data_IF_565306423365
#
_entry.id   IF_565306423365
#
_cell.length_a   1.000
_cell.length_b   1.000
_cell.length_c   1.000
_cell.angle_alpha   90.00
_cell.angle_beta   90.00
_cell.angle_gamma   90.00
#
_symmetry.space_group_name_H-M   'P 1'
#
loop_
_entity.id
_entity.type
_entity.pdbx_description
1 polymer ?
#
# COMPACT_ATOMS: atom_id res chain seq x y z
N UNK A 1 -80.36 -37.33 27.28
CA UNK A 1 -79.80 -37.28 28.51
C UNK A 1 -78.46 -36.28 27.72
N UNK A 2 -79.01 -34.96 28.29
CA UNK A 2 -78.26 -34.09 27.86
C UNK A 2 -77.31 -33.40 28.76
N UNK A 3 -75.54 -33.21 29.06
CA UNK A 3 -74.99 -32.84 29.92
C UNK A 3 -74.21 -31.50 29.02
N UNK A 4 -75.06 -30.29 30.39
CA UNK A 4 -74.39 -29.07 30.07
C UNK A 4 -73.12 -28.98 30.09
N UNK A 5 -72.24 -28.63 29.79
CA UNK A 5 -70.94 -27.95 29.99
C UNK A 5 -70.85 -26.58 30.30
N UNK A 6 -70.34 -26.18 31.56
CA UNK A 6 -70.31 -25.06 32.22
C UNK A 6 -69.11 -24.27 31.62
N UNK A 7 -69.38 -23.31 31.03
CA UNK A 7 -67.74 -22.70 30.46
C UNK A 7 -67.41 -21.33 31.49
N UNK A 8 -66.34 -21.82 32.05
CA UNK A 8 -65.69 -20.68 32.73
C UNK A 8 -64.56 -20.04 32.28
N UNK A 9 -64.99 -18.76 31.72
CA UNK A 9 -64.29 -17.68 31.44
C UNK A 9 -62.90 -17.21 32.33
N UNK A 10 -61.90 -17.43 32.47
CA UNK A 10 -60.56 -16.88 33.12
C UNK A 10 -60.58 -15.68 32.32
N UNK A 11 -60.75 -14.05 32.92
CA UNK A 11 -60.27 -13.17 32.58
C UNK A 11 -59.06 -13.28 33.01
N UNK A 12 -58.06 -12.91 32.51
CA UNK A 12 -56.61 -12.69 32.74
C UNK A 12 -56.62 -11.35 32.18
N UNK A 13 -56.09 -10.42 33.33
CA UNK A 13 -55.90 -8.84 32.91
C UNK A 13 -54.77 -8.58 31.69
N UNK A 14 -55.34 -8.02 30.78
CA UNK A 14 -53.37 -8.07 29.97
C UNK A 14 -53.23 -6.79 30.27
N UNK A 15 -51.99 -7.21 31.19
CA UNK A 15 -50.86 -6.28 31.78
C UNK A 15 -50.05 -5.61 30.35
N UNK A 16 -50.58 -5.12 29.21
CA UNK A 16 -49.77 -4.07 28.68
C UNK A 16 -48.49 -3.52 29.15
N UNK A 17 -47.93 -3.77 29.42
CA UNK A 17 -46.67 -3.48 29.70
C UNK A 17 -46.10 -2.20 28.80
N UNK A 18 -46.32 -0.96 29.76
CA UNK A 18 -45.52 -0.29 29.10
C UNK A 18 -43.88 -0.05 28.58
N UNK A 19 -43.61 -0.79 27.81
CA UNK A 19 -42.20 -1.14 27.40
C UNK A 19 -41.99 1.08 26.85
N UNK A 20 -41.04 1.42 27.47
CA UNK A 20 -40.35 2.91 27.30
C UNK A 20 -40.03 2.84 25.75
N UNK A 21 -40.94 3.61 24.46
CA UNK A 21 -40.60 4.34 23.53
C UNK A 21 -39.19 4.83 23.08
N UNK A 22 -38.20 4.64 23.85
CA UNK A 22 -36.74 4.76 23.84
C UNK A 22 -36.28 3.63 22.92
N UNK A 23 -36.86 2.53 22.80
CA UNK A 23 -36.30 1.62 21.38
C UNK A 23 -36.98 1.75 20.42
N UNK A 24 -37.78 3.17 19.98
CA UNK A 24 -38.79 3.38 18.88
C UNK A 24 -38.03 4.66 18.39
N UNK A 25 -36.88 5.52 18.28
CA UNK A 25 -36.16 6.32 18.12
C UNK A 25 -35.22 5.64 16.98
N UNK A 26 -36.02 5.37 15.82
CA UNK A 26 -35.86 4.97 14.23
C UNK A 26 -34.45 5.41 14.20
N UNK A 27 -33.19 4.76 13.56
CA UNK A 27 -32.49 4.87 12.60
C UNK A 27 -32.13 6.04 12.02
N UNK A 28 -32.46 7.39 12.77
CA UNK A 28 -32.67 8.28 11.92
C UNK A 28 -30.99 8.69 11.34
N UNK A 29 -31.40 8.20 9.90
CA UNK A 29 -29.94 7.86 8.64
C UNK A 29 -29.37 9.12 8.36
N UNK A 30 -29.88 9.94 9.20
CA UNK A 30 -29.51 11.48 8.97
C UNK A 30 -28.54 12.16 9.78
N UNK A 31 -28.70 11.45 11.64
CA UNK A 31 -28.18 11.79 12.46
C UNK A 31 -26.81 11.07 12.14
N UNK A 32 -26.89 9.32 11.44
CA UNK A 32 -25.40 8.67 11.39
C UNK A 32 -24.40 9.33 10.57
N UNK A 33 -25.40 9.86 9.80
CA UNK A 33 -24.19 10.86 8.92
C UNK A 33 -23.36 11.63 8.76
N UNK A 34 -23.82 12.52 9.76
CA UNK A 34 -23.14 13.37 10.68
C UNK A 34 -22.15 13.11 11.36
N UNK A 35 -22.26 11.68 11.89
CA UNK A 35 -21.16 11.31 12.68
C UNK A 35 -19.88 10.34 12.31
N UNK A 36 -19.97 10.22 10.96
CA UNK A 36 -19.18 9.65 10.03
C UNK A 36 -17.87 10.54 9.64
N UNK A 37 -16.77 9.71 9.56
CA UNK A 37 -15.68 10.54 9.25
C UNK A 37 -15.74 11.51 7.94
N UNK A 38 -16.76 10.94 6.88
CA UNK A 38 -16.94 11.84 6.14
C UNK A 38 -18.55 12.46 5.71
N UNK A 39 -18.85 12.43 6.91
CA UNK A 39 -20.16 13.25 7.86
C UNK A 39 -19.56 14.96 7.20
N UNK A 40 -20.92 15.93 6.70
CA UNK A 40 -20.97 17.26 6.56
C UNK A 40 -20.14 18.14 7.62
N UNK A 41 -20.01 17.81 9.01
CA UNK A 41 -19.37 18.79 9.94
C UNK A 41 -17.82 18.56 10.01
N UNK A 42 -17.41 17.04 9.83
CA UNK A 42 -15.97 16.63 9.28
C UNK A 42 -15.51 17.26 8.34
N UNK A 43 -16.12 16.73 6.93
CA UNK A 43 -15.63 17.38 5.80
C UNK A 43 -15.76 18.89 5.78
N UNK A 44 -16.66 19.84 6.28
CA UNK A 44 -16.25 21.02 6.33
C UNK A 44 -15.38 21.48 7.26
N UNK A 45 -14.90 20.74 8.34
CA UNK A 45 -13.47 21.66 9.18
C UNK A 45 -12.00 21.05 8.80
N UNK A 46 -12.09 20.15 7.31
CA UNK A 46 -11.06 19.92 6.78
C UNK A 46 -11.54 21.17 5.51
N UNK A 47 -12.32 21.60 4.89
CA UNK A 47 -12.28 22.09 3.72
C UNK A 47 -11.21 23.10 3.31
N UNK A 48 -10.49 24.20 4.45
CA UNK A 48 -9.49 24.96 4.06
C UNK A 48 -8.19 23.96 3.93
N UNK A 49 -7.65 22.99 4.01
CA UNK A 49 -7.02 21.71 3.47
C UNK A 49 -7.25 21.48 2.49
N UNK A 50 -8.56 21.28 1.65
CA UNK A 50 -8.22 20.70 0.15
C UNK A 50 -7.68 21.42 -0.82
N UNK A 51 -7.73 23.05 -0.57
CA UNK A 51 -7.00 23.59 -1.82
C UNK A 51 -5.75 23.66 -1.54
N UNK A 52 -4.65 23.05 -0.48
CA UNK A 52 -3.65 23.32 0.16
C UNK A 52 -3.44 21.79 -0.41
N UNK A 53 -4.05 20.75 -0.42
CA UNK A 53 -4.11 19.72 -1.00
C UNK A 53 -3.98 19.28 -2.55
N UNK A 54 -5.19 20.34 -3.42
CA UNK A 54 -4.99 20.04 -5.18
C UNK A 54 -3.26 21.06 -5.36
N UNK A 55 -2.96 22.34 -4.71
CA UNK A 55 -1.71 23.00 -5.11
C UNK A 55 -0.91 22.16 -4.50
N UNK A 56 -0.98 21.45 -3.83
CA UNK A 56 0.88 20.31 -3.71
C UNK A 56 0.65 18.85 -4.69
N UNK A 57 -0.53 18.88 -5.15
CA UNK A 57 -0.62 17.46 -5.70
C UNK A 57 -0.93 17.08 -7.38
N UNK A 58 0.49 16.79 -7.78
CA UNK A 58 0.53 16.55 -9.09
C UNK A 58 -0.75 15.26 -9.25
N UNK A 59 -0.69 14.75 -10.56
CA UNK A 59 -2.18 13.55 -10.56
C UNK A 59 -1.31 13.40 -12.00
N UNK A 60 -0.69 11.62 -12.13
CA UNK A 60 -0.33 11.15 -13.18
C UNK A 60 -1.33 10.25 -13.86
N UNK A 61 -1.99 10.60 -15.02
CA UNK A 61 -2.76 9.54 -15.62
C UNK A 61 -2.46 8.74 -17.13
N UNK A 62 -2.73 7.44 -17.01
CA UNK A 62 -3.00 6.77 -18.46
C UNK A 62 -3.86 6.80 -19.01
N UNK A 63 -3.54 7.51 -20.56
CA UNK A 63 -5.55 7.64 -20.75
C UNK A 63 -6.42 8.73 -19.81
N UNK A 64 -7.70 7.75 -19.47
CA UNK A 64 -8.47 8.40 -18.97
C UNK A 64 -8.45 8.17 -16.98
N UNK A 65 -7.34 6.81 -17.15
CA UNK A 65 -7.01 6.24 -15.38
C UNK A 65 -6.47 7.44 -14.68
N UNK A 66 -6.45 7.59 -13.23
CA UNK A 66 -6.17 8.47 -12.43
C UNK A 66 -4.65 6.91 -12.30
N UNK A 67 -3.78 6.84 -12.38
CA UNK A 67 -2.49 5.73 -11.77
C UNK A 67 -1.46 6.27 -10.42
N UNK A 68 -1.59 7.24 -10.46
CA UNK A 68 -0.30 7.60 -8.97
C UNK A 68 -0.59 9.25 -8.76
N UNK A 69 -0.57 9.78 -7.67
CA UNK A 69 0.17 11.05 -7.20
C UNK A 69 1.94 11.34 -6.82
N UNK A 70 1.76 12.59 -7.21
CA UNK A 70 3.22 13.42 -6.89
C UNK A 70 2.96 14.80 -5.79
N UNK A 71 3.69 14.98 -5.22
CA UNK A 71 3.85 16.27 -4.83
C UNK A 71 4.86 17.46 -5.40
N UNK A 72 4.44 18.38 -5.34
CA UNK A 72 5.13 19.59 -6.18
C UNK A 72 6.01 20.31 -5.44
N UNK A 73 7.12 19.77 -5.68
CA UNK A 73 8.76 20.45 -4.51
C UNK A 73 8.95 21.60 -4.86
N UNK A 74 8.48 22.44 -5.92
CA UNK A 74 8.76 23.67 -6.03
C UNK A 74 7.67 24.25 -7.90
N UNK A 75 8.10 25.48 -7.47
CA UNK A 75 7.62 26.29 -8.58
C UNK A 75 8.00 26.40 -10.29
N UNK A 76 8.79 25.67 -10.24
CA UNK A 76 9.87 25.37 -11.50
C UNK A 76 9.21 24.63 -12.18
N UNK A 77 8.63 23.42 -11.84
CA UNK A 77 8.39 22.45 -11.79
C UNK A 77 8.70 21.42 -11.76
N UNK A 78 9.06 20.85 -10.47
CA UNK A 78 10.11 19.33 -10.06
C UNK A 78 8.67 19.21 -9.14
N UNK A 79 8.60 17.50 -9.26
CA UNK A 79 7.95 16.50 -8.81
C UNK A 79 8.30 15.36 -8.09
N UNK A 80 7.73 15.15 -6.80
CA UNK A 80 7.98 13.77 -6.06
C UNK A 80 6.76 12.74 -6.58
N UNK A 81 6.92 11.80 -6.87
CA UNK A 81 6.37 10.43 -7.40
C UNK A 81 7.05 8.99 -6.62
N UNK A 82 6.35 8.33 -6.63
CA UNK A 82 6.31 6.83 -6.53
C UNK A 82 6.92 6.19 -7.63
N UNK A 83 8.30 5.99 -7.13
CA UNK A 83 9.18 5.24 -8.81
C UNK A 83 8.47 3.80 -8.86
N UNK A 84 8.61 3.28 -8.87
CA UNK A 84 7.89 1.85 -9.27
C UNK A 84 6.29 2.04 -9.58
N UNK A 85 5.75 2.51 -9.04
CA UNK A 85 4.64 2.91 -10.27
C UNK A 85 4.60 3.86 -11.38
N UNK A 86 5.37 4.82 -11.13
CA UNK A 86 6.03 5.72 -12.27
C UNK A 86 6.28 4.74 -13.41
N UNK A 87 7.20 3.57 -13.17
CA UNK A 87 7.75 3.09 -14.37
C UNK A 87 6.78 1.73 -14.74
N UNK A 88 5.28 1.19 -14.11
CA UNK A 88 4.74 0.29 -14.70
C UNK A 88 3.98 1.25 -15.84
N UNK A 89 3.59 2.39 -16.17
CA UNK A 89 3.02 2.79 -16.78
C UNK A 89 3.62 3.38 -17.78
N UNK A 90 2.93 3.38 -19.02
CA UNK A 90 4.11 4.21 -20.53
C UNK A 90 2.28 5.53 -20.94
N UNK A 91 2.89 6.28 -21.22
CA UNK A 91 2.72 7.51 -21.82
C UNK A 91 1.55 8.25 -21.11
N UNK A 92 2.22 8.54 -19.66
CA UNK A 92 1.53 9.48 -18.59
C UNK A 92 1.73 11.18 -18.90
N UNK A 93 0.88 11.36 -18.76
CA UNK A 93 0.39 12.91 -18.54
C UNK A 93 0.22 13.44 -16.87
N UNK A 94 0.70 14.24 -16.98
CA UNK A 94 0.60 15.27 -15.48
C UNK A 94 -0.40 16.36 -15.67
N UNK A 95 -1.51 16.16 -14.46
CA UNK A 95 -1.97 17.61 -13.94
C UNK A 95 -1.82 18.09 -12.96
N UNK A 96 -1.56 19.52 -12.87
CA UNK A 96 -0.97 20.19 -11.13
C UNK A 96 -2.64 21.38 -11.91
N UNK A 97 -3.31 21.16 -10.65
CA UNK A 97 -3.90 22.24 -10.46
C UNK A 97 -5.17 21.92 -11.64
N UNK A 98 -5.94 23.31 -12.78
CA UNK A 98 -5.98 23.06 -13.99
C UNK A 98 -5.22 22.77 -15.30
N UNK A 99 -4.04 22.68 -14.74
CA UNK A 99 -3.00 22.85 -16.17
C UNK A 99 -2.68 21.44 -16.32
N UNK A 100 -2.71 20.72 -17.78
CA UNK A 100 -2.14 19.78 -17.82
C UNK A 100 -0.43 20.22 -18.95
N UNK A 101 0.07 19.31 -18.14
CA UNK A 101 1.60 18.86 -18.97
C UNK A 101 1.66 17.14 -19.56
N UNK A 102 1.63 17.26 -21.01
CA UNK A 102 1.50 16.07 -21.72
C UNK A 102 2.96 15.03 -21.68
N UNK A 103 4.19 15.90 -21.47
CA UNK A 103 5.35 15.92 -21.59
C UNK A 103 6.04 15.87 -19.80
N UNK A 104 6.65 15.14 -19.17
CA UNK A 104 7.71 15.13 -18.23
C UNK A 104 9.24 14.73 -18.41
N UNK A 105 10.22 15.12 -17.91
CA UNK A 105 11.37 14.64 -17.94
C UNK A 105 12.03 14.00 -16.75
N UNK A 106 11.87 12.55 -16.43
CA UNK A 106 12.44 11.80 -15.08
C UNK A 106 14.14 12.67 -14.93
N UNK A 107 14.10 12.98 -13.74
CA UNK A 107 15.46 13.28 -13.14
C UNK A 107 16.42 12.41 -12.45
N UNK A 108 16.00 11.51 -11.65
CA UNK A 108 16.15 10.40 -11.26
C UNK A 108 15.43 9.77 -10.18
N UNK A 109 15.93 8.62 -9.85
CA UNK A 109 15.47 7.76 -8.66
C UNK A 109 16.11 7.50 -7.56
N UNK A 110 15.46 7.30 -5.87
CA UNK A 110 15.82 6.57 -5.16
C UNK A 110 15.44 5.84 -4.75
N UNK A 111 16.76 3.74 -5.21
CA UNK A 111 15.75 2.80 -4.50
C UNK A 111 15.54 2.58 -3.23
N UNK A 112 15.69 3.35 -2.23
CA UNK A 112 15.86 2.73 -1.21
C UNK A 112 14.26 3.48 -0.95
N UNK A 113 14.28 4.70 -1.06
CA UNK A 113 12.60 5.24 -0.52
C UNK A 113 11.68 5.01 -1.76
N UNK A 114 11.81 4.36 -2.88
CA UNK A 114 11.27 4.30 -3.89
C UNK A 114 10.42 5.37 -4.79
N UNK A 115 11.03 6.13 -4.25
CA UNK A 115 11.00 8.09 -4.57
C UNK A 115 11.62 8.29 -6.34
N UNK A 116 10.58 8.50 -6.90
CA UNK A 116 11.30 9.42 -8.78
C UNK A 116 11.17 10.73 -8.51
N UNK A 117 11.64 11.56 -8.95
CA UNK A 117 11.86 13.04 -8.98
C UNK A 117 11.69 13.38 -10.75
N UNK A 118 10.42 13.82 -11.00
CA UNK A 118 10.31 14.04 -12.29
C UNK A 118 9.99 16.08 -12.10
N UNK A 119 10.66 16.27 -13.46
CA UNK A 119 10.25 17.65 -13.94
C UNK A 119 9.35 18.13 -15.18
N UNK A 120 8.55 18.84 -15.16
CA UNK A 120 7.75 19.30 -16.00
C UNK A 120 7.74 20.77 -16.60
N UNK A 121 7.58 21.29 -17.62
CA UNK A 121 7.73 22.26 -18.30
C UNK A 121 6.93 23.21 -17.84
N UNK A 122 6.97 24.11 -16.57
CA UNK A 122 5.92 24.39 -16.03
C UNK A 122 6.59 26.01 -15.43
N UNK A 123 5.94 26.59 -16.06
CA UNK A 123 5.92 28.64 -15.84
C UNK A 123 6.29 29.03 -14.33
N UNK A 124 5.12 28.60 -13.85
CA UNK A 124 4.68 28.88 -12.30
C UNK A 124 3.96 27.74 -11.92
N UNK A 125 3.79 27.12 -10.69
CA UNK A 125 3.37 26.23 -9.98
C UNK A 125 3.13 26.81 -8.26
N UNK A 126 2.08 26.75 -7.97
CA UNK A 126 1.99 26.90 -6.31
C UNK A 126 3.51 26.50 -5.48
N UNK A 127 3.53 27.34 -4.50
CA UNK A 127 4.75 27.09 -3.71
C UNK A 127 4.22 25.84 -2.75
N UNK A 128 5.65 24.82 -3.13
CA UNK A 128 5.19 24.20 -1.75
C UNK A 128 4.92 24.24 -0.33
N UNK A 129 4.88 25.18 0.28
CA UNK A 129 4.54 25.89 1.35
C UNK A 129 4.92 25.38 2.59
N UNK A 130 4.18 25.22 3.81
CA UNK A 130 4.96 25.32 4.80
C UNK A 130 5.02 22.96 5.13
N UNK A 131 6.26 23.17 5.66
CA UNK A 131 6.48 21.74 6.18
C UNK A 131 6.34 21.45 7.81
N UNK A 132 6.31 19.71 8.24
CA UNK A 132 6.48 19.72 9.66
C UNK A 132 6.98 18.43 9.96
N UNK A 133 8.08 18.13 11.01
CA UNK A 133 8.36 17.04 10.95
C UNK A 133 8.08 16.47 12.30
N UNK A 134 6.96 17.23 12.88
CA UNK A 134 5.85 16.47 14.04
C UNK A 134 4.71 15.62 13.51
N UNK A 135 5.17 14.22 14.04
CA UNK A 135 4.35 13.55 13.69
C UNK A 135 4.31 12.48 14.86
N UNK A 136 3.45 12.21 16.01
CA UNK A 136 3.15 11.66 17.23
C UNK A 136 1.54 10.55 16.48
N UNK A 137 1.94 9.44 17.14
CA UNK A 137 0.95 8.60 17.47
C UNK A 137 -0.14 9.29 17.73
N UNK A 138 -1.51 8.82 16.91
CA UNK A 138 -2.79 9.42 17.42
C UNK A 138 -3.34 11.13 16.51
N UNK A 139 -2.26 11.44 15.83
CA UNK A 139 -2.18 12.82 15.15
C UNK A 139 -3.00 12.87 14.05
N UNK A 140 -4.36 13.36 13.70
CA UNK A 140 -4.94 13.45 12.89
C UNK A 140 -4.32 14.36 11.78
N UNK A 141 -4.29 13.51 10.35
CA UNK A 141 -3.79 13.91 9.27
C UNK A 141 -4.57 13.84 8.34
N UNK A 142 -4.49 14.72 7.02
CA UNK A 142 -5.05 14.20 5.60
C UNK A 142 -4.75 14.41 4.38
N UNK A 143 -5.37 13.21 3.93
CA UNK A 143 -4.71 12.84 2.39
C UNK A 143 -5.51 13.05 1.58
N UNK A 144 -5.23 12.64 0.18
CA UNK A 144 -5.94 12.73 -1.18
C UNK A 144 -6.91 11.62 -0.93
N UNK A 145 -8.32 11.40 -1.29
CA UNK A 145 -9.13 10.66 -1.35
C UNK A 145 -9.38 10.40 -3.17
N UNK A 146 -10.78 9.84 -3.41
CA UNK A 146 -11.37 9.51 -4.57
C UNK A 146 -11.59 11.31 -4.98
N UNK A 147 -11.39 11.52 -6.14
CA UNK A 147 -11.05 12.17 -6.80
C UNK A 147 -12.04 12.43 -7.83
N UNK A 148 -13.24 13.50 -8.58
CA UNK A 148 -13.66 13.48 -9.70
C UNK A 148 -12.78 14.67 -11.07
N UNK A 149 -12.91 14.59 -11.71
CA UNK A 149 -11.88 15.34 -12.71
C UNK A 149 -11.92 16.75 -12.57
N UNK A 150 -12.59 17.32 -11.12
CA UNK A 150 -12.45 19.03 -10.75
C UNK A 150 -12.23 19.12 -9.36
N UNK A 151 -12.73 18.10 -8.73
CA UNK A 151 -12.73 18.25 -6.86
C UNK A 151 -12.10 17.11 -6.80
N UNK A 152 -11.06 17.26 -5.92
CA UNK A 152 -10.24 16.68 -4.82
C UNK A 152 -11.24 16.59 -3.55
N UNK A 153 -11.37 15.21 -2.61
CA UNK A 153 -12.09 15.16 -1.79
C UNK A 153 -10.82 14.62 -0.86
N UNK A 154 -10.37 15.70 0.45
CA UNK A 154 -9.59 15.00 1.58
C UNK A 154 -10.39 14.28 2.36
N UNK A 155 -9.80 13.23 2.84
CA UNK A 155 -9.74 12.26 3.41
C UNK A 155 -9.00 12.17 4.50
N UNK A 156 -9.68 12.27 6.04
CA UNK A 156 -9.33 12.29 7.76
C UNK A 156 -8.86 10.56 7.77
N UNK A 157 -7.55 10.86 8.61
CA UNK A 157 -7.07 9.59 8.93
C UNK A 157 -6.42 9.98 10.37
N UNK A 158 -5.81 8.59 11.02
CA UNK A 158 -4.64 9.11 12.21
C UNK A 158 -3.24 8.35 11.85
N UNK A 159 -2.58 8.86 12.40
CA UNK A 159 -1.10 8.38 12.54
C UNK A 159 -1.48 7.39 14.07
N UNK A 160 -1.35 5.91 13.03
CA UNK A 160 -1.76 4.96 13.77
C UNK A 160 -0.46 3.84 14.60
N UNK A 161 0.99 4.42 14.16
CA UNK A 161 2.07 3.60 15.34
C UNK A 161 2.93 4.82 15.06
N UNK A 162 3.73 4.87 15.81
CA UNK A 162 5.18 5.06 16.20
C UNK A 162 5.88 5.47 14.55
N UNK A 163 6.87 6.09 14.41
CA UNK A 163 7.72 6.31 13.30
C UNK A 163 8.32 4.58 13.23
N UNK A 164 8.62 4.09 12.64
CA UNK A 164 9.61 3.31 12.60
C UNK A 164 9.99 2.47 10.97
N UNK A 165 11.41 1.70 10.88
CA UNK A 165 11.75 1.23 9.66
C UNK A 165 10.71 -0.17 9.19
N UNK A 166 10.95 -0.41 8.20
CA UNK A 166 10.14 -1.20 7.24
C UNK A 166 10.76 -2.24 7.04
N UNK A 167 11.54 -3.11 7.19
CA UNK A 167 12.16 -4.16 6.78
C UNK A 167 11.91 -5.08 5.66
N UNK A 168 12.31 -5.41 4.73
CA UNK A 168 12.33 -6.26 3.51
C UNK A 168 11.34 -6.96 4.23
N UNK A 169 10.26 -7.54 3.74
CA UNK A 169 9.82 -8.49 3.61
C UNK A 169 9.76 -9.69 2.96
N UNK A 170 10.35 -9.41 2.23
CA UNK A 170 10.82 -10.78 0.92
C UNK A 170 11.74 -11.66 1.58
N UNK A 171 11.02 -13.09 1.36
CA UNK A 171 11.70 -14.27 1.87
C UNK A 171 12.35 -14.85 0.71
N UNK A 172 13.70 -15.48 1.06
CA UNK A 172 14.33 -16.54 0.10
C UNK A 172 13.16 -17.85 -0.40
N UNK A 173 12.70 -18.29 -1.09
CA UNK A 173 12.16 -19.14 -0.97
C UNK A 173 12.39 -20.20 -2.69
N UNK A 174 12.04 -21.42 -1.76
CA UNK A 174 12.61 -22.79 -2.69
C UNK A 174 12.11 -22.89 -4.19
N UNK A 175 10.57 -22.23 -3.99
CA UNK A 175 9.21 -22.63 -5.50
C UNK A 175 8.85 -23.81 -5.15
N UNK A 176 8.63 -24.49 -4.08
CA UNK A 176 7.52 -25.32 -3.69
C UNK A 176 6.59 -25.29 -2.48
N UNK A 177 5.90 -26.05 -2.60
CA UNK A 177 4.65 -26.57 -1.29
C UNK A 177 5.01 -27.98 -1.44
N UNK A 178 4.82 -28.00 0.27
CA UNK A 178 5.52 -29.29 1.25
C UNK A 178 4.03 -29.72 1.09
N UNK A 179 3.81 -31.29 1.22
CA UNK A 179 2.76 -32.27 1.50
C UNK A 179 3.73 -33.07 2.47
N UNK A 180 2.10 -33.74 3.48
CA UNK A 180 2.92 -34.42 4.21
C UNK A 180 2.48 -35.94 3.74
N UNK A 181 3.86 -37.10 4.28
CA UNK A 181 4.51 -37.12 5.41
C UNK A 181 5.40 -35.67 5.38
N UNK A 182 6.51 -35.68 4.33
CA UNK A 182 7.64 -35.03 3.93
C UNK A 182 7.73 -34.93 2.50
N UNK A 183 6.93 -34.47 1.59
CA UNK A 183 7.30 -34.44 0.39
C UNK A 183 6.68 -33.32 -0.69
N UNK A 184 7.29 -32.58 -2.04
CA UNK A 184 6.76 -32.05 -2.47
C UNK A 184 5.78 -32.55 -3.09
N UNK A 185 4.65 -31.33 -2.55
CA UNK A 185 3.26 -31.17 -3.21
C UNK A 185 2.95 -30.77 -4.48
N UNK A 186 3.41 -29.52 -5.13
CA UNK A 186 3.71 -28.66 -5.75
C UNK A 186 4.89 -27.78 -5.84
N UNK A 187 5.40 -28.09 -7.47
CA UNK A 187 6.52 -27.07 -7.74
C UNK A 187 6.20 -25.99 -8.51
N UNK A 188 6.61 -24.65 -7.63
CA UNK A 188 6.07 -23.48 -8.84
C UNK A 188 6.79 -23.39 -10.23
N UNK A 189 5.77 -23.32 -11.12
CA UNK A 189 6.11 -22.98 -12.22
C UNK A 189 7.01 -21.78 -12.84
N UNK A 190 8.38 -22.25 -13.53
CA UNK A 190 9.46 -21.27 -13.61
C UNK A 190 10.39 -20.55 -12.35
N UNK A 191 9.79 -21.51 -11.01
CA UNK A 191 10.40 -20.84 -9.56
C UNK A 191 11.96 -22.11 -9.76
N UNK A 192 12.88 -21.30 -8.63
CA UNK A 192 14.13 -22.09 -8.41
C UNK A 192 13.75 -23.57 -8.18
N UNK A 193 13.21 -24.16 -7.71
CA UNK A 193 13.12 -26.01 -7.92
C UNK A 193 13.08 -26.39 -9.05
N UNK A 194 11.63 -25.64 -9.44
CA UNK A 194 11.87 -26.16 -10.84
C UNK A 194 12.32 -25.63 -11.74
N UNK A 195 13.92 -25.34 -12.31
CA UNK A 195 14.84 -24.73 -12.92
C UNK A 195 15.53 -25.96 -12.40
N UNK A 196 16.02 -26.20 -10.78
CA UNK A 196 16.54 -27.11 -10.85
C UNK A 196 16.17 -28.85 -10.67
N UNK A 197 15.04 -29.20 -11.66
CA UNK A 197 14.77 -30.26 -11.66
C UNK A 197 13.81 -31.09 -10.59
N UNK A 198 13.54 -30.27 -9.61
CA UNK A 198 12.84 -30.83 -8.57
C UNK A 198 11.31 -30.95 -8.91
N UNK A 199 10.53 -32.06 -8.83
CA UNK A 199 8.71 -32.37 -8.92
C UNK A 199 8.12 -32.53 -8.01
N UNK A 200 6.61 -32.85 -8.43
CA UNK A 200 5.99 -33.17 -7.09
C UNK A 200 6.19 -34.77 -7.13
N UNK A 201 5.71 -34.74 -5.83
CA UNK A 201 5.66 -36.39 -5.32
C UNK A 201 7.21 -36.95 -4.86
N UNK A 202 7.96 -36.05 -5.35
CA UNK A 202 9.91 -36.09 -4.42
C UNK A 202 9.45 -35.79 -2.87
N UNK A 203 10.03 -37.18 -2.26
CA UNK A 203 10.35 -37.25 -0.54
C UNK A 203 11.36 -36.74 -0.17
N UNK A 204 11.18 -35.50 0.54
CA UNK A 204 12.52 -34.70 0.83
C UNK A 204 13.19 -35.57 2.23
N UNK A 205 14.53 -35.77 2.26
CA UNK A 205 15.17 -36.41 2.77
C UNK A 205 15.96 -35.27 3.31
N UNK A 206 16.91 -34.46 3.29
CA UNK A 206 17.51 -33.53 3.50
C UNK A 206 17.71 -31.96 2.88
N UNK A 207 18.06 -30.67 3.86
CA UNK A 207 18.15 -29.09 3.34
C UNK A 207 19.12 -29.21 4.02
N UNK A 208 19.94 -28.52 2.73
CA UNK A 208 21.50 -27.89 3.49
C UNK A 208 22.28 -28.86 4.35
N UNK A 209 22.05 -30.25 3.92
CA UNK A 209 22.80 -30.69 5.13
C UNK A 209 21.92 -31.73 6.38
N UNK A 210 21.22 -30.68 6.65
CA UNK A 210 19.58 -31.10 7.95
C UNK A 210 18.81 -32.33 7.19
N UNK A 211 18.95 -33.18 7.97
CA UNK A 211 17.93 -34.34 8.02
C UNK A 211 16.43 -33.67 8.25
N UNK A 212 15.33 -34.15 6.92
CA UNK A 212 14.21 -33.62 7.38
C UNK A 212 13.04 -35.06 7.87
N UNK A 213 12.46 -34.61 9.36
CA UNK A 213 11.61 -35.57 9.75
C UNK A 213 10.21 -35.00 9.77
N UNK A 214 9.86 -33.97 9.60
CA UNK A 214 8.88 -32.65 9.54
C UNK A 214 9.16 -31.50 8.65
N UNK A 215 7.57 -31.31 8.64
CA UNK A 215 8.14 -30.07 7.51
C UNK A 215 8.70 -28.86 7.83
N UNK A 216 7.65 -29.03 9.77
CA UNK A 216 8.00 -27.80 9.98
C UNK A 216 9.67 -27.40 10.55
N UNK A 217 10.81 -28.29 10.35
CA UNK A 217 12.21 -27.98 10.14
C UNK A 217 12.93 -27.34 9.04
N UNK A 218 11.98 -27.25 7.60
CA UNK A 218 12.08 -26.44 6.69
C UNK A 218 12.45 -25.21 7.00
N UNK A 219 11.40 -24.52 7.72
CA UNK A 219 11.24 -23.41 7.85
C UNK A 219 12.63 -22.38 8.41
N UNK A 220 12.78 -22.86 9.65
CA UNK A 220 13.93 -22.73 10.12
C UNK A 220 15.07 -22.16 9.45
N UNK A 221 15.34 -23.41 8.52
CA UNK A 221 16.46 -23.67 8.04
C UNK A 221 16.43 -22.27 6.54
N UNK A 222 15.49 -22.51 5.50
CA UNK A 222 15.14 -21.40 4.56
C UNK A 222 15.22 -19.74 4.89
N UNK A 223 14.76 -19.53 6.83
CA UNK A 223 14.83 -18.53 7.38
C UNK A 223 16.01 -17.71 7.59
N UNK A 224 17.20 -18.04 7.38
CA UNK A 224 18.37 -18.13 7.88
C UNK A 224 19.12 -17.78 6.38
N UNK A 225 18.92 -18.00 5.18
CA UNK A 225 19.84 -17.88 4.02
C UNK A 225 18.30 -16.35 3.02
N UNK A 226 19.45 -15.91 2.43
CA UNK A 226 19.28 -14.80 1.69
C UNK A 226 18.76 -14.90 0.38
N UNK A 227 17.98 -13.91 -0.27
CA UNK A 227 17.44 -14.44 -1.92
C UNK A 227 18.65 -14.87 -2.57
N UNK A 228 19.30 -15.53 -3.74
CA UNK A 228 20.40 -15.98 -4.04
C UNK A 228 21.27 -16.75 -3.87
N UNK A 229 21.13 -17.38 -2.51
CA UNK A 229 22.25 -18.56 -2.23
C UNK A 229 21.51 -19.51 -2.56
N UNK A 230 22.67 -20.54 -2.36
CA UNK A 230 21.97 -22.29 -2.87
C UNK A 230 21.89 -22.80 -1.47
N UNK A 231 21.09 -24.01 -1.94
CA UNK A 231 20.39 -24.54 -0.84
C UNK A 231 20.84 -26.31 -1.34
N UNK A 232 20.56 -26.88 -0.82
CA UNK A 232 21.22 -28.59 -1.15
C UNK A 232 20.13 -29.28 -0.92
N UNK A 233 19.15 -29.77 -2.04
CA UNK A 233 17.83 -30.59 -1.59
C UNK A 233 18.10 -31.49 -1.50
N UNK A 234 18.19 -32.86 -1.11
CA UNK A 234 18.02 -34.24 -1.46
C UNK A 234 16.78 -34.87 -0.92
N UNK A 235 16.42 -35.20 -2.04
CA UNK A 235 14.99 -36.10 -2.05
C UNK A 235 15.10 -38.06 -3.03
N UNK A 236 13.87 -38.93 -2.52
CA UNK A 236 13.79 -39.70 -2.96
C UNK A 236 12.31 -39.46 -4.14
N UNK A 237 13.10 -40.07 -5.43
CA UNK A 237 12.33 -40.05 -5.97
C UNK A 237 12.34 -41.40 -6.76
N UNK A 238 10.99 -42.05 -6.93
CA UNK A 238 11.13 -43.24 -7.35
C UNK A 238 12.12 -44.57 -6.70
N UNK A 239 12.54 -44.42 -5.57
CA UNK A 239 13.46 -45.34 -4.72
C UNK A 239 14.47 -44.70 -4.85
N UNK A 240 14.81 -44.20 -5.78
CA UNK A 240 16.64 -43.45 -6.06
C UNK A 240 16.71 -41.80 -5.45
N UNK A 241 18.08 -41.73 -4.76
CA UNK A 241 18.31 -40.85 -3.99
C UNK A 241 18.54 -39.71 -5.30
N UNK A 242 18.45 -38.37 -5.55
CA UNK A 242 18.56 -37.17 -5.85
C UNK A 242 19.41 -36.27 -5.41
N UNK A 243 20.19 -35.40 -5.88
CA UNK A 243 20.54 -33.89 -4.62
C UNK A 243 20.27 -32.88 -6.02
N UNK A 244 19.81 -31.79 -5.38
CA UNK A 244 19.52 -30.39 -6.42
C UNK A 244 20.19 -29.01 -5.91
N UNK A 245 21.03 -28.38 -6.29
CA UNK A 245 21.82 -27.68 -5.66
C UNK A 245 20.58 -26.52 -6.12
N UNK A 246 19.97 -25.58 -5.44
CA UNK A 246 18.92 -24.61 -5.81
C UNK A 246 19.01 -23.53 -5.28
N UNK A 247 19.20 -22.79 -6.20
CA UNK A 247 19.18 -20.93 -6.08
C UNK A 247 18.01 -20.56 -5.64
N UNK A 248 18.23 -19.92 -4.05
CA UNK A 248 16.65 -19.30 -3.49
C UNK A 248 16.43 -18.35 -4.74
N UNK A 249 14.96 -17.91 -4.74
CA UNK A 249 14.54 -16.89 -5.14
C UNK A 249 13.76 -16.29 -4.27
N UNK A 250 12.93 -14.86 -4.91
CA UNK A 250 12.12 -14.05 -3.98
C UNK A 250 10.93 -14.73 -3.80
N UNK A 251 10.43 -14.99 -2.75
CA UNK A 251 9.01 -15.59 -2.53
C UNK A 251 7.76 -14.69 -3.37
N UNK A 252 8.06 -13.80 -3.07
CA UNK A 252 7.00 -12.22 -3.61
C UNK A 252 6.66 -12.13 -5.23
N UNK A 253 8.14 -12.64 -5.76
CA UNK A 253 8.62 -12.83 -7.36
C UNK A 253 7.74 -14.35 -7.78
N UNK A 254 8.02 -15.50 -7.15
CA UNK A 254 7.53 -16.56 -7.11
C UNK A 254 6.21 -17.00 -7.45
N UNK A 255 5.65 -16.30 -6.00
CA UNK A 255 4.10 -16.14 -5.78
C UNK A 255 3.03 -15.21 -6.67
N UNK A 256 3.32 -14.24 -7.49
CA UNK A 256 2.87 -12.78 -8.41
C UNK A 256 3.30 -11.98 -6.59
N UNK A 257 3.53 -11.00 -7.21
CA UNK A 257 3.15 -9.47 -6.38
C UNK A 257 2.03 -9.25 -6.28
N UNK A 258 0.91 -9.92 -7.32
CA UNK A 258 -0.09 -9.20 -7.07
C UNK A 258 -1.28 -10.54 -6.12
N UNK A 259 -0.29 -11.85 -5.68
CA UNK A 259 -1.59 -12.69 -5.45
C UNK A 259 -2.45 -11.96 -4.18
N UNK A 260 -3.59 -11.65 -4.09
CA UNK A 260 -4.39 -11.18 -2.91
C UNK A 260 -4.02 -12.26 -1.79
N UNK A 261 -3.91 -11.76 -0.14
CA UNK A 261 -3.17 -12.31 1.09
C UNK A 261 -5.19 -13.08 0.79
N UNK A 262 -6.17 -12.61 0.84
CA UNK A 262 -7.42 -13.22 0.93
C UNK A 262 -8.29 -12.58 0.10
N UNK A 263 -9.85 -13.38 -0.14
CA UNK A 263 -10.81 -12.72 -1.18
C UNK A 263 -11.44 -11.08 -0.66
N UNK A 264 -10.89 -10.61 0.49
CA UNK A 264 -11.54 -9.79 1.16
C UNK A 264 -10.42 -8.45 -0.03
N UNK A 265 -9.22 -8.79 0.35
CA UNK A 265 -8.56 -7.75 -0.35
C UNK A 265 -8.58 -7.46 -1.41
N UNK A 266 -9.36 -8.22 -2.46
CA UNK A 266 -9.57 -8.71 -4.00
C UNK A 266 -10.69 -7.13 -4.21
N UNK A 267 -11.31 -6.99 -3.20
CA UNK A 267 -12.71 -6.48 -2.89
C UNK A 267 -12.52 -4.77 -2.22
N UNK A 268 -11.41 -4.64 -2.02
CA UNK A 268 -11.27 -3.46 -1.13
C UNK A 268 -10.19 -2.63 -2.81
N UNK A 269 -10.22 -3.25 -3.48
CA UNK A 269 -8.69 -2.08 -4.21
C UNK A 269 -7.59 -2.88 -4.35
N UNK A 270 -6.64 -2.69 -5.15
CA UNK A 270 -5.37 -3.20 -5.56
C UNK A 270 -4.17 -2.45 -4.41
N UNK A 271 -3.36 -3.34 -3.97
CA UNK A 271 -2.16 -3.05 -2.99
C UNK A 271 -0.97 -1.91 -3.37
N UNK A 272 -0.42 -1.66 -3.24
CA UNK A 272 0.79 -1.23 -3.42
C UNK A 272 1.49 -2.22 -4.14
N UNK A 273 2.73 -2.13 -4.84
CA UNK A 273 3.54 -3.41 -5.45
C UNK A 273 4.69 -3.22 -4.33
N UNK A 274 5.49 -2.43 -4.29
CA UNK A 274 6.48 -2.21 -3.14
C UNK A 274 5.58 -1.55 -1.46
N UNK A 275 5.84 -2.32 -0.66
CA UNK A 275 4.69 -2.15 0.74
C UNK A 275 6.02 -2.28 1.76
N UNK A 276 7.13 -2.53 1.65
CA UNK A 276 7.76 -2.49 2.42
C UNK A 276 9.33 -2.34 2.24
N UNK A 277 10.46 -2.74 2.77
CA UNK A 277 12.08 -2.53 2.70
C UNK A 277 12.01 -0.62 2.42
N UNK A 278 11.44 -0.02 3.36
CA UNK A 278 11.45 1.18 3.64
C UNK A 278 12.32 1.68 5.07
N UNK A 279 13.32 2.50 4.84
CA UNK A 279 14.13 2.88 5.94
C UNK A 279 13.24 3.68 6.89
N UNK A 280 12.18 4.40 6.82
CA UNK A 280 11.26 5.16 8.07
C UNK A 280 10.26 5.04 7.20
N UNK A 281 9.06 5.05 8.41
CA UNK A 281 7.52 5.22 7.59
C UNK A 281 6.55 5.92 9.29
N UNK A 282 5.64 6.71 8.57
CA UNK A 282 4.57 7.06 9.24
C UNK A 282 3.36 5.99 8.91
N UNK A 283 3.03 5.23 9.68
CA UNK A 283 1.59 4.75 9.26
C UNK A 283 0.11 5.37 9.67
N UNK A 284 -0.58 5.30 8.67
CA UNK A 284 -2.36 5.97 8.76
C UNK A 284 -3.08 5.01 8.41
N UNK A 285 -3.90 5.54 9.15
CA UNK A 285 -5.57 4.60 8.72
C UNK A 285 -6.59 5.82 7.47
N UNK A 286 -6.20 6.77 7.27
CA UNK A 286 -6.44 7.11 6.05
C UNK A 286 -7.24 6.46 5.17
N UNK A 287 -8.50 6.66 4.44
CA UNK A 287 -9.07 5.47 3.47
C UNK A 287 -8.68 5.53 2.23
N UNK A 288 -7.52 4.84 1.65
CA UNK A 288 -6.82 5.13 0.69
C UNK A 288 -7.12 4.50 -0.60
N UNK A 289 -6.41 4.00 -1.88
CA UNK A 289 -6.28 3.80 -3.13
C UNK A 289 -4.82 3.76 -3.20
N UNK A 290 -4.44 2.32 -3.90
CA UNK A 290 -2.97 2.08 -4.82
C UNK A 290 -2.52 3.29 -5.57
N UNK A 291 -4.07 3.78 -6.27
CA UNK A 291 -3.17 4.91 -7.42
C UNK A 291 -3.44 6.30 -6.14
N UNK A 292 -3.26 6.17 -5.02
CA UNK A 292 -2.83 7.64 -4.44
C UNK A 292 -2.07 7.76 -3.48
N UNK A 293 -1.21 7.13 -3.88
CA UNK A 293 0.45 6.71 -3.54
C UNK A 293 1.51 7.79 -3.95
N UNK A 294 2.07 8.28 -4.03
CA UNK A 294 3.08 9.30 -4.39
C UNK A 294 2.51 11.01 -4.08
N UNK A 295 1.44 10.94 -3.33
CA UNK A 295 0.49 12.41 -2.86
C UNK A 295 0.94 12.64 -1.58
N UNK A 296 0.44 14.09 -1.36
CA UNK A 296 0.80 14.68 -0.01
C UNK A 296 0.14 14.02 1.24
N UNK A 297 0.64 13.65 2.24
CA UNK A 297 0.08 13.49 3.92
C UNK A 297 0.16 14.79 4.34
N UNK A 298 -0.57 15.61 4.99
CA UNK A 298 -0.66 16.62 5.87
C UNK A 298 -1.15 16.59 7.20
N UNK A 299 -0.68 17.72 8.11
CA UNK A 299 -1.63 18.00 9.39
C UNK A 299 -2.74 18.53 9.33
N UNK A 300 -3.86 19.20 10.18
CA UNK A 300 -4.60 19.43 10.20
C UNK A 300 -4.28 21.14 10.35
N UNK A 301 -2.86 21.41 10.53
CA UNK A 301 -2.72 22.88 9.66
C UNK A 301 -2.27 22.99 8.82
N UNK A 302 -2.62 21.85 7.39
CA UNK A 302 -2.25 21.94 6.54
C UNK A 302 -0.92 22.17 5.87
N UNK A 303 0.41 21.37 6.74
CA UNK A 303 1.75 21.49 6.91
C UNK A 303 1.73 19.95 6.33
N UNK A 304 2.76 19.98 4.97
CA UNK A 304 3.54 18.50 4.55
C UNK A 304 4.09 18.04 5.90
N UNK A 305 3.46 16.45 5.83
CA UNK A 305 4.52 15.71 7.09
C UNK A 305 4.95 14.95 6.50
N UNK A 306 4.50 14.27 5.38
CA UNK A 306 5.00 13.29 4.21
C UNK A 306 4.35 12.84 3.34
N UNK A 307 4.61 12.01 2.39
CA UNK A 307 4.03 11.49 1.21
C UNK A 307 3.92 9.88 1.16
N UNK A 308 2.76 9.83 0.51
CA UNK A 308 1.64 8.24 0.85
C UNK A 308 2.98 7.53 -0.15
N UNK A 309 3.45 6.46 0.68
CA UNK A 309 3.97 5.69 -0.25
C UNK A 309 3.82 4.10 -0.64
N UNK A 310 2.86 3.71 0.61
CA UNK A 310 2.07 2.06 -0.04
C UNK A 310 0.86 2.05 0.62
N UNK A 311 0.21 1.54 0.04
CA UNK A 311 -1.28 0.74 0.42
C UNK A 311 -0.85 -0.64 1.24
N UNK A 312 -0.85 -0.97 2.41
CA UNK A 312 -0.55 -2.06 2.70
C UNK A 312 -1.29 -2.96 3.01
N UNK A 313 -2.81 -2.42 3.40
CA UNK A 313 -4.35 -3.48 3.54
C UNK A 313 -5.53 -2.45 3.54
N UNK A 314 -6.46 -2.83 3.87
CA UNK A 314 -7.51 -1.92 4.02
C UNK A 314 -7.51 -0.53 4.90
N UNK A 315 -6.44 -1.01 6.03
CA UNK A 315 -6.82 0.15 6.86
C UNK A 315 -5.27 0.59 7.46
N UNK A 316 -4.60 0.19 6.57
CA UNK A 316 -3.07 0.55 6.93
C UNK A 316 -2.26 1.17 6.17
N UNK A 317 -1.97 2.27 6.06
CA UNK A 317 -1.16 3.28 4.67
C UNK A 317 0.04 3.44 5.41
N UNK A 318 1.16 3.79 4.52
CA UNK A 318 2.93 3.92 5.25
C UNK A 318 3.08 5.52 4.20
N UNK A 319 3.50 6.07 4.83
CA UNK A 319 3.46 7.30 4.38
C UNK A 319 5.52 7.68 4.32
N UNK A 320 6.35 8.18 3.65
CA UNK A 320 7.36 8.65 4.26
C UNK A 320 7.73 9.74 5.03
N UNK A 321 8.30 10.20 5.98
CA UNK A 321 8.21 11.34 6.98
C UNK A 321 8.83 12.27 5.63
N UNK A 322 8.09 13.55 5.88
CA UNK A 322 8.87 14.84 4.70
C UNK A 322 10.19 15.23 5.06
N UNK A 323 11.17 14.57 6.29
CA UNK A 323 12.70 15.05 6.51
C UNK A 323 12.97 13.95 5.16
N UNK A 324 12.33 12.77 5.09
CA UNK A 324 13.13 11.01 4.32
C UNK A 324 13.00 11.64 2.85
N UNK A 325 11.59 12.02 2.26
CA UNK A 325 11.21 12.76 1.15
C UNK A 325 12.42 13.72 0.63
N UNK A 326 12.78 14.90 1.63
CA UNK A 326 13.79 16.05 1.57
C UNK A 326 15.07 15.54 0.99
N UNK A 327 15.62 14.51 2.11
CA UNK A 327 17.01 13.45 1.69
C UNK A 327 17.24 13.01 0.74
N UNK A 328 15.98 12.07 0.15
CA UNK A 328 15.95 11.43 -0.66
C UNK A 328 16.02 12.08 -2.25
N UNK A 329 14.87 13.36 -1.98
CA UNK A 329 14.71 14.46 -3.25
C UNK A 329 16.10 15.32 -3.27
N UNK A 330 16.91 15.53 -2.46
CA UNK A 330 18.36 15.93 -2.57
C UNK A 330 19.00 15.12 -3.16
N UNK A 331 19.01 13.75 -2.51
CA UNK A 331 20.32 12.87 -3.44
C UNK A 331 20.16 12.62 -4.82
N UNK A 332 19.14 12.53 -4.99
CA UNK A 332 18.68 12.55 -6.42
C UNK A 332 18.99 13.79 -7.34
N UNK A 333 18.85 14.50 -7.25
CA UNK A 333 18.95 16.20 -7.76
C UNK A 333 20.65 15.90 -7.82
N UNK A 334 21.92 15.96 -6.76
CA UNK A 334 22.64 15.99 -6.46
C UNK A 334 23.44 15.02 -7.97
N UNK A 335 23.04 14.18 -7.81
CA UNK A 335 23.03 12.79 -8.92
C UNK A 335 23.30 12.85 -10.01
N UNK A 336 21.63 14.05 -10.64
CA UNK A 336 21.31 13.99 -11.97
C UNK A 336 22.44 14.55 -12.66
N UNK A 337 22.95 14.37 -14.00
CA UNK A 337 23.14 14.90 -15.21
C UNK A 337 22.69 16.28 -15.51
N UNK A 338 23.98 16.98 -14.82
CA UNK A 338 23.94 18.67 -15.05
C UNK A 338 23.41 18.75 -16.59
N UNK A 339 22.32 19.82 -16.98
CA UNK A 339 22.50 20.23 -18.33
C UNK A 339 23.70 20.91 -18.69
N UNK A 340 24.30 20.13 -20.01
CA UNK A 340 25.13 20.80 -20.38
C UNK A 340 25.16 22.43 -20.46
N UNK A 341 26.30 23.01 -20.34
CA UNK A 341 26.08 24.63 -20.72
C UNK A 341 26.47 24.64 -22.02
N UNK A 342 25.45 25.21 -22.49
CA UNK A 342 25.58 25.82 -24.17
C UNK A 342 27.16 26.80 -23.93
N UNK A 343 27.77 26.60 -24.88
CA UNK A 343 28.83 27.42 -25.26
C UNK A 343 28.22 28.66 -25.57
N UNK A 344 28.57 29.64 -23.99
CA UNK A 344 28.72 31.09 -24.97
C UNK A 344 29.53 31.49 -26.08
N UNK A 345 28.54 31.62 -27.44
CA UNK A 345 28.77 32.17 -28.96
C UNK A 345 29.50 33.03 -28.04
N UNK A 346 31.22 33.60 -28.73
CA UNK A 346 31.86 34.81 -28.65
C UNK A 346 31.04 35.79 -29.69
N UNK A 347 30.20 36.71 -29.29
CA UNK A 347 30.04 37.70 -30.69
C UNK A 347 30.74 38.72 -30.36
#
# INVERSE_FOLDING_TARGET
>A
MVMKLSSCACLLPLACSLLPSALADGFNGSRDFEQRINGKTVLKTIEPIRERLQDLSAVFFSGHDVVIYGIVLSTDGYIATKASELHSHQNLVVRIGSSKYGHFKEIGTDPATDIAVVKVDAASLPAPGPVSNEAAMGMMVVSNGSTTRTSRRPQLGTLSAARRPIPNGDTAYMGVMFGTPCSIQEVVKDGPAAKAGAMAGDEILEVDGTPITTLEAVSPILSKKEIGEKVTLKVRRKGKKLSYAITLGSRRQALGEDAPEDSNDLISGGFSKRRDDFPMVLQHDTPSRHTLMGGPLLNLKGELIGMNIARVNRAENYALPISVVQESVQRILKNAPQPERKPQGDS
#
